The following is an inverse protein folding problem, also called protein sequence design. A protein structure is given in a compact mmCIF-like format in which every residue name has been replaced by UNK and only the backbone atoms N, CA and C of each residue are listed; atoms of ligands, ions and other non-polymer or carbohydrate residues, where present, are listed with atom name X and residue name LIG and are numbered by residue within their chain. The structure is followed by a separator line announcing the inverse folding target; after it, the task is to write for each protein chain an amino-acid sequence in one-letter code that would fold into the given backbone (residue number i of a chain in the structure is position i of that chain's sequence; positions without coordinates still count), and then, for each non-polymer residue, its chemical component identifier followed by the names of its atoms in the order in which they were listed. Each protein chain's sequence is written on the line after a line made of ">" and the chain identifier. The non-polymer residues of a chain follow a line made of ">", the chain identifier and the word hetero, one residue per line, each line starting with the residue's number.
data_IF_626381896999
#
_entry.id   IF_626381896999
#
_cell.length_a   1.000
_cell.length_b   1.000
_cell.length_c   1.000
_cell.angle_alpha   90.00
_cell.angle_beta   90.00
_cell.angle_gamma   90.00
#
_symmetry.space_group_name_H-M   'P 1'
#
loop_
_entity.id
_entity.type
_entity.pdbx_description
1 polymer ?
#
# COMPACT_ATOMS: atom_id res chain seq x y z
N UNK A 1 12.09 7.92 14.91
CA UNK A 1 11.20 8.07 14.69
C UNK A 1 10.46 8.18 13.45
N UNK A 2 9.77 7.60 11.98
CA UNK A 2 9.64 7.56 10.79
C UNK A 2 8.21 8.62 11.33
N UNK A 3 7.37 9.26 10.01
CA UNK A 3 6.56 10.43 10.31
C UNK A 3 5.33 9.77 9.38
N UNK A 4 4.63 9.54 9.59
CA UNK A 4 3.05 9.37 9.02
C UNK A 4 1.84 9.56 8.16
N UNK A 5 1.45 10.16 7.32
CA UNK A 5 0.92 10.99 7.17
C UNK A 5 -0.42 10.29 6.24
N UNK A 6 -1.37 10.31 6.95
CA UNK A 6 -2.54 9.66 6.03
C UNK A 6 -4.06 10.91 5.30
N UNK A 7 -4.15 10.23 4.22
CA UNK A 7 -4.69 11.88 3.89
C UNK A 7 -5.90 11.30 2.75
N UNK A 8 -7.53 11.78 3.28
CA UNK A 8 -8.46 11.15 2.20
C UNK A 8 -8.31 12.33 0.85
N UNK A 9 -8.10 11.34 -0.33
CA UNK A 9 -7.93 11.80 -1.35
C UNK A 9 -9.03 11.39 -2.84
N UNK A 10 -9.61 11.90 -3.36
CA UNK A 10 -10.72 11.74 -4.53
C UNK A 10 -9.60 11.16 -5.42
N UNK A 11 -9.57 9.62 -6.20
CA UNK A 11 -8.68 9.32 -7.48
C UNK A 11 -9.72 8.84 -8.28
N UNK A 12 -9.72 9.24 -9.42
CA UNK A 12 -10.08 8.52 -10.96
C UNK A 12 -9.72 7.22 -10.89
N UNK A 13 -10.74 6.53 -11.19
CA UNK A 13 -10.11 4.76 -11.65
C UNK A 13 -10.94 4.48 -12.70
N UNK A 14 -10.22 3.23 -12.84
CA UNK A 14 -10.73 2.78 -14.33
C UNK A 14 -11.66 2.48 -14.63
N UNK A 15 -12.55 1.45 -13.47
CA UNK A 15 -13.65 0.78 -13.83
C UNK A 15 -15.20 1.96 -13.45
N UNK A 16 -15.06 3.19 -12.99
CA UNK A 16 -16.07 3.62 -12.45
C UNK A 16 -15.70 5.00 -12.77
N UNK A 17 -16.73 5.97 -13.87
CA UNK A 17 -16.59 7.44 -14.31
C UNK A 17 -16.79 7.92 -12.92
N UNK A 18 -17.10 8.10 -12.22
CA UNK A 18 -17.01 8.71 -10.44
C UNK A 18 -15.53 8.38 -9.76
N UNK A 19 -14.86 9.68 -9.68
CA UNK A 19 -13.74 9.51 -8.50
C UNK A 19 -14.06 8.19 -7.16
N UNK A 20 -12.96 7.69 -6.57
CA UNK A 20 -13.14 7.01 -6.08
C UNK A 20 -12.40 7.89 -4.69
N UNK A 21 -13.10 7.83 -3.55
CA UNK A 21 -12.38 8.19 -2.07
C UNK A 21 -11.46 7.34 -1.63
N UNK A 22 -10.10 7.58 -1.36
CA UNK A 22 -9.41 6.59 -0.79
C UNK A 22 -8.67 7.07 0.30
N UNK A 23 -7.97 6.44 0.79
CA UNK A 23 -6.85 7.12 2.45
C UNK A 23 -5.02 7.03 1.58
N UNK A 24 -4.78 7.77 0.63
CA UNK A 24 -3.46 8.33 0.88
C UNK A 24 -2.60 8.24 1.50
N UNK A 25 -1.44 7.61 1.45
CA UNK A 25 -0.51 7.04 2.65
C UNK A 25 1.48 7.91 2.35
N UNK A 26 1.72 9.07 3.13
CA UNK A 26 2.87 9.02 3.12
C UNK A 26 3.96 8.79 4.13
N UNK A 27 5.26 8.49 4.27
CA UNK A 27 6.00 8.36 5.37
C UNK A 27 7.19 8.96 4.94
N UNK A 28 7.86 9.82 5.87
CA UNK A 28 8.74 10.98 6.16
C UNK A 28 8.56 11.62 4.67
N UNK A 29 6.81 12.31 4.07
CA UNK A 29 6.97 13.26 3.35
C UNK A 29 6.52 12.64 1.97
N UNK A 30 7.21 10.96 1.86
CA UNK A 30 7.36 10.38 0.87
C UNK A 30 6.16 9.35 0.65
N UNK A 31 5.28 9.67 -0.48
CA UNK A 31 4.23 8.27 -1.34
C UNK A 31 4.82 7.02 -0.32
N UNK A 32 4.23 6.38 -0.08
CA UNK A 32 4.32 4.94 0.25
C UNK A 32 4.37 4.11 -1.27
N UNK A 33 3.29 4.29 -2.05
CA UNK A 33 3.38 3.71 -3.57
C UNK A 33 4.81 4.22 -4.14
N UNK A 34 5.75 5.33 -4.13
CA UNK A 34 6.57 5.34 -4.43
C UNK A 34 7.94 4.64 -3.86
N UNK A 35 8.02 4.61 -2.34
CA UNK A 35 9.19 3.98 -1.45
C UNK A 35 9.09 2.38 -2.44
N UNK A 36 8.21 1.83 -2.42
CA UNK A 36 7.79 0.52 -2.36
C UNK A 36 8.28 0.19 -4.48
N UNK A 37 7.77 1.09 -5.06
CA UNK A 37 7.89 0.99 -6.49
C UNK A 37 9.68 1.20 -6.95
N UNK A 38 10.36 1.96 -6.05
CA UNK A 38 11.70 1.77 -5.98
C UNK A 38 12.23 0.75 -4.80
N UNK A 39 12.00 -0.06 -4.49
CA UNK A 39 12.51 -1.39 -4.41
C UNK A 39 11.87 -2.69 -5.10
N UNK A 40 10.97 -2.38 -5.41
CA UNK A 40 10.10 -3.60 -6.47
C UNK A 40 10.81 -3.11 -8.21
N UNK A 41 11.12 -2.05 -8.06
CA UNK A 41 11.71 -1.89 -9.46
C UNK A 41 12.92 -2.80 -10.30
N UNK A 42 14.06 -3.27 -9.40
CA UNK A 42 14.82 -4.11 -9.86
C UNK A 42 14.62 -5.43 -10.47
N UNK A 43 13.32 -5.58 -9.54
CA UNK A 43 12.94 -7.34 -9.59
C UNK A 43 12.22 -7.52 -11.10
N UNK A 44 10.98 -6.45 -11.17
CA UNK A 44 10.02 -5.92 -12.22
C UNK A 44 10.87 -6.15 -13.42
N UNK A 45 12.40 -5.35 -13.60
CA UNK A 45 13.47 -5.18 -14.57
C UNK A 45 13.56 -6.55 -14.69
N UNK A 46 14.11 -7.47 -13.76
CA UNK A 46 14.74 -8.67 -14.39
C UNK A 46 13.49 -9.68 -14.67
N UNK A 47 12.35 -9.82 -13.94
CA UNK A 47 11.49 -10.35 -14.68
C UNK A 47 10.93 -10.33 -16.11
N UNK A 48 10.77 -8.50 -16.58
CA UNK A 48 10.65 -8.53 -17.77
C UNK A 48 12.14 -8.99 -18.66
N UNK A 49 12.79 -9.19 -18.13
CA UNK A 49 13.87 -10.14 -19.09
C UNK A 49 13.74 -11.43 -19.42
N UNK A 50 13.53 -11.83 -17.87
CA UNK A 50 12.68 -13.17 -17.86
C UNK A 50 11.81 -13.44 -19.54
N UNK A 51 10.75 -12.46 -18.94
CA UNK A 51 9.62 -12.66 -20.36
C UNK A 51 9.59 -11.85 -21.69
N UNK A 52 10.65 -11.45 -21.80
CA UNK A 52 10.69 -11.04 -23.31
C UNK A 52 9.90 -11.20 -24.17
N UNK A 53 10.66 -12.80 -24.36
CA UNK A 53 9.05 -13.31 -25.40
C UNK A 53 7.94 -13.30 -25.39
N UNK A 54 7.53 -13.00 -24.29
CA UNK A 54 5.79 -12.72 -24.26
C UNK A 54 5.47 -11.30 -24.24
N UNK A 55 6.29 -10.42 -24.25
CA UNK A 55 6.70 -9.39 -25.13
C UNK A 55 7.34 -8.55 -25.58
N UNK A 56 7.33 -9.48 -26.84
CA UNK A 56 8.38 -8.87 -27.75
C UNK A 56 7.60 -7.64 -28.47
N UNK A 57 6.46 -7.23 -28.71
CA UNK A 57 5.58 -6.10 -29.64
C UNK A 57 5.68 -4.78 -28.46
N UNK A 58 5.98 -4.64 -27.24
CA UNK A 58 6.50 -3.70 -26.00
C UNK A 58 7.62 -3.14 -26.36
N UNK A 59 7.86 -1.58 -25.95
CA UNK A 59 8.81 -0.87 -25.62
C UNK A 59 9.35 -1.51 -24.66
N UNK A 60 10.72 -1.33 -24.38
CA UNK A 60 11.58 -1.86 -23.84
C UNK A 60 11.37 -1.09 -22.33
N UNK A 61 11.25 -1.64 -21.35
CA UNK A 61 10.63 -1.04 -19.71
C UNK A 61 9.16 -1.09 -19.40
N UNK A 62 8.73 -1.42 -20.66
CA UNK A 62 7.07 -1.45 -20.21
C UNK A 62 6.32 -2.35 -19.33
N UNK A 63 6.48 -3.39 -19.56
CA UNK A 63 6.36 -4.48 -18.11
C UNK A 63 6.91 -3.81 -16.94
N UNK A 64 8.13 -3.75 -16.87
CA UNK A 64 8.62 -3.41 -15.41
C UNK A 64 7.60 -2.05 -14.94
N UNK A 65 7.76 -1.10 -15.37
CA UNK A 65 7.10 0.10 -15.10
C UNK A 65 5.72 -0.43 -14.68
N UNK A 66 4.77 -1.05 -15.72
CA UNK A 66 3.26 -1.59 -15.02
C UNK A 66 3.25 -2.39 -13.69
N UNK A 67 4.41 -3.19 -13.54
CA UNK A 67 4.37 -4.24 -12.23
C UNK A 67 5.02 -3.48 -11.10
N UNK A 68 6.22 -2.42 -11.22
CA UNK A 68 7.11 -2.21 -9.92
C UNK A 68 5.70 -1.02 -9.35
N UNK A 69 5.68 -0.91 -8.24
CA UNK A 69 4.67 0.23 -7.36
C UNK A 69 3.21 0.02 -8.03
N UNK A 70 2.49 -0.89 -8.64
CA UNK A 70 0.99 -1.29 -9.09
C UNK A 70 0.40 -1.19 -7.92
N UNK A 71 0.29 -0.73 -7.32
CA UNK A 71 -0.78 -0.37 -6.55
C UNK A 71 -1.79 0.87 -6.20
N UNK A 72 -3.17 1.09 -5.47
CA UNK A 72 -3.84 2.11 -5.01
C UNK A 72 -4.02 2.23 -3.38
N UNK A 73 -4.50 3.40 -3.18
CA UNK A 73 -4.45 3.39 -2.06
C UNK A 73 -5.95 2.74 -1.91
N UNK A 74 -6.22 2.26 -0.41
CA UNK A 74 -7.48 1.60 0.10
C UNK A 74 -8.66 2.37 0.07
N UNK A 75 -9.60 2.78 -0.36
CA UNK A 75 -11.12 2.72 -0.23
C UNK A 75 -11.23 3.26 1.04
N UNK A 76 -11.76 4.24 1.33
CA UNK A 76 -12.14 5.12 3.15
C UNK A 76 -13.43 4.01 3.16
N UNK A 77 -14.32 3.74 2.51
CA UNK A 77 -15.17 2.73 2.33
C UNK A 77 -14.77 1.41 3.22
N UNK A 78 -13.52 1.06 2.85
CA UNK A 78 -13.13 -0.50 3.76
C UNK A 78 -12.14 -0.33 4.38
N UNK A 79 -11.46 1.04 4.55
CA UNK A 79 -10.45 1.33 5.29
C UNK A 79 -10.64 2.56 6.59
N UNK A 80 -11.90 3.09 6.73
CA UNK A 80 -12.55 3.86 7.54
C UNK A 80 -12.91 4.30 7.81
N UNK A 81 -13.71 4.67 9.38
CA UNK A 81 -12.98 5.20 10.47
C UNK A 81 -11.94 3.96 10.80
N UNK A 82 -10.94 3.82 10.28
CA UNK A 82 -10.29 2.56 10.39
C UNK A 82 -9.04 2.29 11.35
N UNK A 83 -9.67 1.28 12.17
CA UNK A 83 -9.11 -0.09 13.19
C UNK A 83 -8.07 -0.56 12.48
N UNK A 84 -8.80 -0.45 11.37
CA UNK A 84 -7.77 -1.43 10.35
C UNK A 84 -6.30 -0.94 9.81
N UNK A 85 -5.54 0.43 10.15
CA UNK A 85 -4.24 0.73 10.32
C UNK A 85 -4.07 0.78 11.41
N UNK A 86 -4.72 0.21 12.73
CA UNK A 86 -4.13 -0.07 13.92
C UNK A 86 -3.83 -2.02 14.09
N UNK A 87 -4.05 -2.79 13.08
CA UNK A 87 -3.62 -3.87 12.85
C UNK A 87 -4.54 -4.85 13.72
N UNK A 88 -5.87 -4.29 13.26
CA UNK A 88 -7.22 -5.24 13.69
C UNK A 88 -7.71 -6.01 12.53
N UNK A 89 -8.13 -6.60 12.59
CA UNK A 89 -8.66 -7.91 11.61
C UNK A 89 -10.00 -7.59 11.52
N UNK A 90 -9.75 -7.59 9.58
CA UNK A 90 -11.11 -7.46 8.91
C UNK A 90 -11.77 -8.65 8.89
N UNK A 91 -12.84 -8.57 8.66
CA UNK A 91 -13.90 -9.92 8.33
C UNK A 91 -13.80 -10.22 6.50
N UNK A 92 -12.65 -8.80 5.61
CA UNK A 92 -13.06 -9.18 4.53
C UNK A 92 -11.89 -10.03 4.16
N UNK A 93 -11.61 -10.62 3.03
CA UNK A 93 -10.44 -11.36 2.14
C UNK A 93 -9.86 -10.18 2.09
N UNK A 94 -7.81 -10.67 2.00
CA UNK A 94 -7.55 -10.15 2.11
C UNK A 94 -5.71 -10.20 1.29
N UNK A 95 -6.08 -11.54 1.00
CA UNK A 95 -4.60 -12.32 0.40
C UNK A 95 -3.71 -12.24 1.26
N UNK A 96 -3.93 -11.72 2.90
CA UNK A 96 -2.57 -12.43 3.81
C UNK A 96 -2.56 -13.44 4.62
N UNK A 97 -1.82 -13.72 5.23
CA UNK A 97 -1.51 -14.78 6.23
C UNK A 97 -2.33 -13.72 7.65
N UNK A 98 -2.88 -14.73 9.04
CA UNK A 98 -2.88 -14.28 9.72
C UNK A 98 -2.33 -13.12 10.49
N UNK A 99 -2.81 -12.26 11.00
CA UNK A 99 -1.45 -11.10 11.52
C UNK A 99 -0.79 -10.04 10.81
N UNK A 100 -1.15 -10.44 9.21
CA UNK A 100 -1.12 -8.81 8.39
C UNK A 100 -2.01 -8.06 7.87
N UNK A 101 -1.49 -7.54 7.74
CA UNK A 101 -2.17 -5.75 7.30
C UNK A 101 -2.39 -5.34 6.06
N UNK A 102 -3.32 -5.40 5.37
CA UNK A 102 -2.84 -4.63 3.99
C UNK A 102 -2.98 -3.20 3.66
N UNK A 103 -2.34 -2.63 3.23
CA UNK A 103 -1.70 -1.34 3.61
C UNK A 103 -2.03 -0.61 1.83
N UNK A 104 -1.71 -1.10 1.25
CA UNK A 104 -2.08 -0.99 -0.67
C UNK A 104 -2.87 -2.33 -0.52
N UNK A 105 -4.16 -1.96 -2.18
CA UNK A 105 -4.94 -2.69 -3.10
C UNK A 105 -4.12 -2.48 -4.08
N UNK A 106 -4.59 -3.43 -5.00
CA UNK A 106 -4.37 -3.90 -6.35
C UNK A 106 -5.31 -2.08 -7.35
N UNK A 107 -4.47 -2.24 -8.71
CA UNK A 107 -5.11 -0.39 -9.19
C UNK A 107 -6.41 -1.15 -9.94
N UNK A 108 -6.65 -2.78 -10.26
CA UNK A 108 -7.94 -3.20 -10.57
C UNK A 108 -9.35 -3.39 -9.84
N UNK A 109 -8.58 -2.42 -8.45
CA UNK A 109 -10.00 -2.94 -7.36
C UNK A 109 -10.31 -4.12 -6.57
N UNK A 110 -9.84 -5.45 -7.80
CA UNK A 110 -9.78 -6.19 -6.41
C UNK A 110 -8.77 -6.37 -5.58
N UNK A 111 -8.83 -6.41 -4.52
CA UNK A 111 -7.72 -6.17 -3.39
C UNK A 111 -6.68 -6.92 -3.17
N UNK A 112 -7.26 -8.29 -2.93
CA UNK A 112 -6.39 -9.47 -2.46
C UNK A 112 -5.50 -10.05 -3.92
N UNK A 113 -5.65 -9.22 -5.74
CA UNK A 113 -4.77 -9.78 -6.81
C UNK A 113 -3.66 -9.10 -6.21
N UNK A 114 -3.24 -7.80 -6.18
CA UNK A 114 -1.86 -7.70 -6.21
C UNK A 114 -2.44 -6.63 -4.55
N UNK A 115 -1.44 -6.92 -3.72
CA UNK A 115 -1.56 -6.19 -2.03
C UNK A 115 0.12 -6.10 -1.96
N UNK A 116 -0.27 -4.58 -1.11
CA UNK A 116 0.65 -4.60 -0.37
C UNK A 116 0.82 -5.03 1.67
N UNK A 117 1.32 -6.01 2.13
CA UNK A 117 0.71 -6.45 3.06
C UNK A 117 2.18 -5.89 4.68
N UNK A 118 1.82 -5.56 5.96
CA UNK A 118 2.69 -5.29 6.66
C UNK A 118 2.11 -5.96 7.71
N UNK A 119 3.40 -6.09 8.88
CA UNK A 119 2.62 -6.62 10.69
C UNK A 119 2.90 -5.27 11.08
N UNK A 120 1.84 -4.62 11.46
CA UNK A 120 1.19 -3.86 12.19
C UNK A 120 1.53 -4.11 13.71
N UNK A 121 2.31 -3.62 14.73
CA UNK A 121 2.40 -4.00 16.14
C UNK A 121 2.28 -2.85 16.96
N UNK A 122 1.45 -2.82 17.92
CA UNK A 122 1.32 -1.66 18.66
C UNK A 122 1.80 -1.38 20.46
N UNK A 123 2.57 -0.42 20.46
CA UNK A 123 2.96 -0.72 21.93
C UNK A 123 1.48 0.59 22.07
N UNK A 124 2.06 0.96 23.71
CA UNK A 124 1.95 1.93 24.36
C UNK A 124 2.17 3.86 23.96
N UNK A 125 3.38 3.75 23.25
CA UNK A 125 4.15 4.92 22.68
C UNK A 125 4.36 4.91 21.37
N UNK A 126 4.20 3.34 20.56
CA UNK A 126 4.74 3.06 18.95
C UNK A 126 3.78 2.74 18.59
N UNK A 127 3.59 2.38 17.14
CA UNK A 127 2.90 2.00 16.05
C UNK A 127 4.39 1.13 15.12
N UNK A 128 4.55 -0.05 15.07
CA UNK A 128 6.19 -0.42 14.24
C UNK A 128 5.13 -1.63 13.11
N UNK A 129 5.52 -0.95 11.70
CA UNK A 129 4.91 -2.14 10.49
C UNK A 129 6.05 -2.59 9.92
N UNK A 130 6.22 -3.80 10.06
CA UNK A 130 7.22 -4.72 9.42
C UNK A 130 6.83 -5.79 9.07
N UNK A 131 7.83 -6.54 8.38
CA UNK A 131 8.05 -8.12 7.16
C UNK A 131 6.63 -7.42 5.96
N UNK A 132 7.57 -5.98 5.30
CA UNK A 132 6.16 -5.98 4.14
C UNK A 132 6.65 -7.20 3.11
N UNK A 133 5.61 -7.62 2.09
CA UNK A 133 5.40 -8.20 0.90
C UNK A 133 4.61 -7.94 0.26
N UNK A 134 4.69 -7.89 -1.22
CA UNK A 134 3.23 -8.53 -2.05
C UNK A 134 2.89 -9.81 -2.04
N UNK A 135 1.83 -9.86 -2.00
CA UNK A 135 0.65 -11.26 -1.97
C UNK A 135 1.21 -11.91 -2.93
N UNK A 136 1.42 -11.53 -4.52
CA UNK A 136 1.73 -11.91 -5.63
C UNK A 136 3.20 -12.57 -5.98
N UNK A 137 4.26 -12.14 -5.32
CA UNK A 137 5.50 -12.02 -5.60
C UNK A 137 6.18 -12.37 -4.62
N UNK A 138 7.06 -13.16 -4.22
CA UNK A 138 7.99 -13.72 -3.43
C UNK A 138 9.79 -12.42 -3.29
N UNK A 139 9.30 -11.24 -4.29
CA UNK A 139 10.06 -9.87 -4.25
C UNK A 139 11.05 -9.74 -2.73
N UNK A 140 12.35 -9.13 -2.19
CA UNK A 140 12.08 -8.74 -1.02
C UNK A 140 12.11 -7.45 -0.59
N UNK A 141 11.18 -7.46 -0.55
CA UNK A 141 10.55 -5.54 0.63
C UNK A 141 11.22 -5.59 2.03
N UNK A 142 12.46 -6.38 2.21
CA UNK A 142 12.68 -6.06 3.37
C UNK A 142 13.37 -4.65 3.93
N UNK A 143 13.95 -3.66 2.55
CA UNK A 143 14.21 -2.49 3.12
C UNK A 143 13.13 -1.59 2.76
N UNK A 144 11.98 -1.50 2.80
CA UNK A 144 11.15 -0.75 2.95
C UNK A 144 10.65 -0.37 4.62
N UNK A 145 11.14 -1.57 5.44
CA UNK A 145 11.16 -1.18 7.26
C UNK A 145 11.85 -1.93 7.47
N UNK A 146 12.40 -2.41 8.77
CA UNK A 146 10.61 -1.78 9.89
C UNK A 146 10.84 -0.09 9.68
N UNK A 147 8.94 0.41 9.99
CA UNK A 147 8.99 1.63 9.93
C UNK A 147 7.80 1.75 11.29
N UNK A 148 9.00 2.49 12.67
CA UNK A 148 8.43 3.12 13.45
C UNK A 148 8.05 4.17 13.85
N UNK A 149 6.52 4.53 14.19
CA UNK A 149 5.85 5.97 13.83
C UNK A 149 5.70 6.22 15.57
N UNK A 150 5.89 7.05 16.13
CA UNK A 150 5.04 7.96 17.29
C UNK A 150 3.48 7.48 17.41
N UNK A 151 2.79 6.84 18.31
CA UNK A 151 1.28 6.32 18.14
C UNK A 151 0.74 7.47 18.32
N UNK A 152 0.59 8.41 19.11
CA UNK A 152 -0.38 9.71 18.93
C UNK A 152 0.03 10.54 17.94
N UNK A 153 1.27 10.87 17.12
CA UNK A 153 1.16 11.71 16.01
C UNK A 153 0.60 10.26 14.50
N UNK A 154 0.41 9.16 14.71
CA UNK A 154 -0.10 8.19 13.97
C UNK A 154 -1.34 7.83 14.05
N UNK A 155 -1.85 8.00 15.64
CA UNK A 155 -3.59 8.44 15.80
C UNK A 155 -3.74 9.73 15.31
N UNK A 156 -2.91 10.66 15.16
CA UNK A 156 -3.86 11.67 14.96
C UNK A 156 -3.94 12.45 13.61
N UNK A 157 -2.81 11.57 12.82
CA UNK A 157 -3.40 11.74 11.56
C UNK A 157 -4.28 11.10 10.90
N UNK A 158 -4.39 9.81 11.07
CA UNK A 158 -5.35 8.98 11.04
C UNK A 158 -6.58 9.28 11.07
N UNK A 159 -7.10 9.95 12.80
CA UNK A 159 -8.23 10.94 12.41
C UNK A 159 -8.53 12.38 11.96
N UNK A 160 -7.42 13.15 11.64
CA UNK A 160 -7.76 13.93 10.76
C UNK A 160 -7.78 13.91 9.06
N UNK A 161 -6.90 12.70 8.81
CA UNK A 161 -8.12 12.37 7.47
C UNK A 161 -9.01 12.04 7.43
N UNK A 162 -10.11 11.47 8.73
CA UNK A 162 -11.34 10.80 8.75
C UNK A 162 -12.36 12.32 8.93
N UNK A 163 -11.51 13.42 9.95
CA UNK A 163 -12.33 14.30 9.71
C UNK A 163 -12.42 15.42 8.28
N UNK A 164 -11.67 15.35 7.58
CA UNK A 164 -11.16 15.85 6.74
C UNK A 164 -12.52 15.70 5.40
N UNK A 165 -12.79 13.68 5.58
CA UNK A 165 -13.85 13.22 4.90
C UNK A 165 -15.03 13.73 5.01
N UNK A 166 -15.40 13.76 6.49
CA UNK A 166 -16.49 14.53 7.08
C UNK A 166 -16.90 15.88 6.94
N UNK A 167 -15.95 16.46 6.25
CA UNK A 167 -16.23 17.76 6.01
C UNK A 167 -16.88 18.05 4.51
#
# INVERSE_FOLDING_TARGET
>A
MNTIEFRAVLLPVAWEPSRWPVVDIAVDGVSLIQRVRELELPYAEAEEIERASEFADLPPGTLAQELAGNYMPLSTNFAWPSRHFLGERLELPHGGDEGETMVLGCTCGINDCWALLTRVVLTEQTVTWSGFRNNSRNWDLSGLGPLVFNRSQYEDSLRSSGNDMAA
#
